data_IF_348530162041
#
_entry.id   IF_348530162041
#
_cell.length_a   1.000
_cell.length_b   1.000
_cell.length_c   1.000
_cell.angle_alpha   90.00
_cell.angle_beta   90.00
_cell.angle_gamma   90.00
#
_symmetry.space_group_name_H-M   'P 1'
#
loop_
_entity.id
_entity.type
_entity.pdbx_description
1 polymer ?
#
# COMPACT_ATOMS: atom_id res chain seq x y z
N UNK A 1 -61.73 -17.74 58.58
CA UNK A 1 -60.61 -17.28 58.72
C UNK A 1 -58.95 -18.36 57.87
N UNK A 2 -58.91 -19.56 58.65
CA UNK A 2 -57.75 -20.17 58.12
C UNK A 2 -58.08 -20.72 56.29
N UNK A 3 -59.24 -21.27 56.22
CA UNK A 3 -59.61 -21.98 54.79
C UNK A 3 -59.60 -20.64 53.64
N UNK A 4 -59.51 -18.95 54.17
CA UNK A 4 -59.10 -17.84 53.58
C UNK A 4 -57.65 -17.39 53.56
N UNK A 5 -56.57 -17.95 54.07
CA UNK A 5 -55.32 -17.47 54.18
C UNK A 5 -54.54 -18.87 53.66
N UNK A 6 -54.84 -20.07 53.14
CA UNK A 6 -54.80 -20.96 52.33
C UNK A 6 -54.95 -20.85 50.99
N UNK A 7 -56.06 -20.20 50.68
CA UNK A 7 -56.35 -20.32 49.34
C UNK A 7 -55.57 -19.19 48.58
N UNK A 8 -55.03 -18.06 49.56
CA UNK A 8 -54.37 -16.84 49.60
C UNK A 8 -52.80 -17.40 48.93
N UNK A 9 -52.83 -18.09 49.71
CA UNK A 9 -50.99 -18.69 49.97
C UNK A 9 -51.05 -19.71 48.63
N UNK A 10 -52.35 -20.30 48.54
CA UNK A 10 -52.54 -21.39 47.20
C UNK A 10 -52.04 -20.47 45.81
N UNK A 11 -53.13 -19.69 45.99
CA UNK A 11 -53.12 -18.62 44.52
C UNK A 11 -51.59 -17.86 44.64
N UNK A 12 -51.05 -17.38 45.41
CA UNK A 12 -49.69 -16.73 45.53
C UNK A 12 -48.86 -17.95 44.43
N UNK A 13 -48.52 -18.92 45.43
CA UNK A 13 -47.85 -19.89 44.90
C UNK A 13 -48.07 -20.31 43.41
N UNK A 14 -49.71 -20.62 43.12
CA UNK A 14 -49.53 -21.17 41.64
C UNK A 14 -49.36 -19.91 40.52
N UNK A 15 -49.58 -18.46 40.85
CA UNK A 15 -48.95 -17.24 40.42
C UNK A 15 -47.46 -17.07 40.10
N UNK A 16 -46.88 -17.69 40.97
CA UNK A 16 -45.40 -17.15 41.54
C UNK A 16 -44.71 -18.34 40.36
N UNK A 17 -45.76 -19.89 40.36
CA UNK A 17 -44.94 -20.75 39.40
C UNK A 17 -45.19 -20.64 37.81
N UNK A 18 -46.50 -20.40 37.74
CA UNK A 18 -46.91 -19.28 36.13
C UNK A 18 -45.77 -18.51 35.71
N UNK A 19 -45.43 -17.73 36.58
CA UNK A 19 -44.65 -16.84 36.12
C UNK A 19 -43.22 -17.20 35.76
N UNK A 20 -42.53 -17.88 37.09
CA UNK A 20 -41.10 -18.82 37.05
C UNK A 20 -41.34 -19.83 35.46
N UNK A 21 -42.81 -20.10 34.99
CA UNK A 21 -42.74 -20.82 33.70
C UNK A 21 -42.47 -19.83 32.76
N UNK A 22 -43.49 -18.95 32.46
CA UNK A 22 -43.40 -17.54 31.56
C UNK A 22 -41.69 -17.25 31.48
N UNK A 23 -41.13 -17.12 32.71
CA UNK A 23 -40.04 -16.14 32.42
C UNK A 23 -38.89 -17.30 31.97
N UNK A 24 -38.71 -19.24 32.79
CA UNK A 24 -38.13 -19.92 31.94
C UNK A 24 -38.35 -20.03 29.84
N UNK A 25 -39.65 -19.89 29.57
CA UNK A 25 -39.80 -20.14 28.36
C UNK A 25 -39.03 -18.93 27.48
N UNK A 26 -39.75 -17.40 27.95
CA UNK A 26 -38.79 -16.26 27.41
C UNK A 26 -37.18 -16.34 27.48
N UNK A 27 -36.72 -17.21 28.28
CA UNK A 27 -35.12 -17.20 28.46
C UNK A 27 -34.87 -17.89 27.46
N UNK A 28 -35.63 -19.24 26.98
CA UNK A 28 -34.99 -19.85 26.03
C UNK A 28 -35.41 -19.83 24.78
N UNK A 29 -36.89 -19.17 24.25
CA UNK A 29 -36.67 -18.06 23.34
C UNK A 29 -35.53 -17.68 23.13
N UNK A 30 -35.19 -16.52 24.02
CA UNK A 30 -34.09 -15.31 23.89
C UNK A 30 -32.41 -16.17 23.90
N UNK A 31 -32.35 -17.04 24.28
CA UNK A 31 -30.87 -18.21 23.76
C UNK A 31 -31.37 -18.84 22.50
N UNK A 32 -32.52 -19.05 22.37
CA UNK A 32 -32.36 -20.04 21.12
C UNK A 32 -32.23 -18.58 19.89
N UNK A 33 -32.74 -17.59 19.82
CA UNK A 33 -32.92 -16.50 19.20
C UNK A 33 -31.27 -16.15 19.17
N UNK A 34 -30.21 -15.97 20.29
CA UNK A 34 -29.15 -15.25 20.08
C UNK A 34 -28.25 -16.52 18.96
N UNK A 35 -28.49 -18.34 19.38
CA UNK A 35 -27.82 -18.74 19.18
C UNK A 35 -28.21 -19.16 17.26
N UNK A 36 -29.34 -18.92 17.12
CA UNK A 36 -29.49 -18.59 15.32
C UNK A 36 -29.09 -17.74 14.70
N UNK A 37 -29.05 -16.53 15.79
CA UNK A 37 -28.03 -15.18 14.82
C UNK A 37 -26.74 -15.58 15.02
N UNK A 38 -26.05 -16.17 15.44
CA UNK A 38 -24.49 -16.80 16.26
C UNK A 38 -24.43 -18.00 14.77
N UNK A 39 -25.27 -18.81 15.10
CA UNK A 39 -24.87 -19.55 13.19
C UNK A 39 -25.44 -19.11 12.38
N UNK A 40 -25.70 -18.26 11.74
CA UNK A 40 -25.99 -17.30 10.80
C UNK A 40 -24.96 -16.20 10.59
N UNK A 41 -24.50 -15.99 11.33
CA UNK A 41 -23.42 -14.82 11.22
C UNK A 41 -21.88 -15.94 10.51
N UNK A 42 -21.97 -16.79 11.73
CA UNK A 42 -20.97 -18.42 11.54
C UNK A 42 -20.95 -18.53 10.05
N UNK A 43 -22.03 -18.62 9.23
CA UNK A 43 -22.67 -18.94 8.14
C UNK A 43 -21.96 -18.19 7.28
N UNK A 44 -22.65 -17.13 7.19
CA UNK A 44 -21.56 -15.83 6.41
C UNK A 44 -20.22 -15.76 6.53
N UNK A 45 -19.55 -16.22 7.43
CA UNK A 45 -17.90 -16.16 7.30
C UNK A 45 -17.60 -17.29 6.74
N UNK A 46 -18.00 -18.44 6.74
CA UNK A 46 -17.53 -19.61 6.17
C UNK A 46 -17.72 -19.05 4.80
N UNK A 47 -19.09 -18.34 4.08
CA UNK A 47 -19.51 -18.76 2.64
C UNK A 47 -18.19 -16.81 1.89
N UNK A 48 -18.38 -16.04 2.98
CA UNK A 48 -17.09 -14.75 2.37
C UNK A 48 -15.98 -15.56 2.75
N UNK A 49 -15.54 -16.14 3.39
CA UNK A 49 -14.28 -17.03 3.01
C UNK A 49 -13.91 -18.13 2.32
N UNK A 50 -14.91 -18.24 1.84
CA UNK A 50 -15.03 -19.69 0.65
C UNK A 50 -14.67 -19.18 -0.39
N UNK A 51 -15.93 -18.21 -0.55
CA UNK A 51 -15.94 -17.32 -2.16
C UNK A 51 -14.34 -16.04 -2.36
N UNK A 52 -13.52 -15.91 -1.25
CA UNK A 52 -12.62 -15.16 -1.34
C UNK A 52 -11.11 -16.26 -1.48
N UNK A 53 -11.46 -17.80 -0.93
CA UNK A 53 -10.49 -18.25 -1.61
C UNK A 53 -10.47 -18.81 -3.05
N UNK A 54 -12.06 -18.85 -3.51
CA UNK A 54 -12.33 -19.35 -4.74
C UNK A 54 -11.75 -18.37 -5.95
N UNK A 55 -11.76 -17.03 -5.58
CA UNK A 55 -11.55 -15.88 -6.41
C UNK A 55 -10.17 -15.79 -6.02
N UNK A 56 -9.38 -15.76 -5.26
CA UNK A 56 -7.86 -15.66 -4.95
C UNK A 56 -6.91 -16.58 -5.81
N UNK A 57 -7.54 -17.88 -5.83
CA UNK A 57 -7.12 -18.83 -6.75
C UNK A 57 -6.25 -18.76 -8.20
N UNK A 58 -7.82 -18.62 -9.32
CA UNK A 58 -7.98 -17.63 -10.59
C UNK A 58 -7.19 -16.52 -10.60
N UNK A 59 -7.29 -15.88 -9.96
CA UNK A 59 -6.26 -14.17 -9.79
C UNK A 59 -5.06 -14.58 -9.63
N UNK A 60 -4.80 -15.32 -8.72
CA UNK A 60 -3.30 -15.64 -8.10
C UNK A 60 -2.55 -16.63 -10.17
N UNK A 61 -3.42 -17.24 -10.39
CA UNK A 61 -3.15 -18.07 -12.01
C UNK A 61 -2.86 -16.97 -13.05
N UNK A 62 -3.74 -15.78 -12.87
CA UNK A 62 -3.49 -14.75 -14.06
C UNK A 62 -2.70 -13.96 -14.38
N UNK A 63 -2.11 -13.47 -12.88
CA UNK A 63 -1.43 -12.92 -12.10
C UNK A 63 0.46 -13.76 -12.69
N UNK A 64 0.45 -14.75 -11.77
CA UNK A 64 1.27 -15.25 -12.25
C UNK A 64 1.82 -15.83 -14.21
N UNK A 65 0.78 -16.12 -14.94
CA UNK A 65 0.55 -15.86 -16.45
C UNK A 65 1.17 -14.86 -16.90
N UNK A 66 0.56 -13.62 -16.64
CA UNK A 66 0.85 -12.41 -17.11
C UNK A 66 2.43 -12.23 -16.48
N UNK A 67 2.93 -12.24 -15.70
CA UNK A 67 4.47 -11.86 -15.02
C UNK A 67 5.08 -12.58 -15.94
N UNK A 68 4.93 -14.38 -16.43
CA UNK A 68 5.62 -15.06 -17.64
C UNK A 68 5.37 -14.05 -18.51
N UNK A 69 4.05 -13.89 -18.59
CA UNK A 69 4.10 -13.20 -20.17
C UNK A 69 5.23 -11.98 -20.66
N UNK A 70 4.92 -10.86 -19.47
CA UNK A 70 5.69 -9.80 -19.29
C UNK A 70 7.38 -10.00 -19.41
N UNK A 71 7.62 -10.99 -18.40
CA UNK A 71 8.93 -11.54 -19.14
C UNK A 71 9.39 -12.58 -20.45
N UNK A 72 8.25 -12.47 -21.21
CA UNK A 72 8.39 -13.38 -22.62
C UNK A 72 9.18 -12.09 -23.82
N UNK A 73 9.91 -12.69 -24.62
CA UNK A 73 10.32 -12.14 -26.05
C UNK A 73 9.30 -11.20 -27.13
N UNK A 74 9.62 -10.35 -27.09
CA UNK A 74 9.40 -9.34 -28.66
C UNK A 74 7.84 -9.20 -28.57
N UNK A 75 7.08 -8.62 -27.31
CA UNK A 75 6.17 -7.00 -27.52
C UNK A 75 6.90 -5.76 -28.44
N UNK A 76 5.42 -5.26 -28.73
CA UNK A 76 5.61 -4.37 -29.24
C UNK A 76 5.36 -3.66 -27.94
N UNK A 77 5.60 -1.91 -27.50
CA UNK A 77 5.19 -1.18 -26.55
C UNK A 77 3.75 -1.07 -26.19
N UNK A 78 3.47 -1.25 -27.74
CA UNK A 78 1.27 -1.03 -27.44
C UNK A 78 1.27 -2.28 -26.81
N UNK A 79 1.72 -3.64 -27.13
CA UNK A 79 1.14 -5.07 -26.70
C UNK A 79 1.83 -4.46 -24.92
N UNK A 80 2.82 -4.41 -24.94
CA UNK A 80 3.77 -4.40 -23.42
C UNK A 80 2.54 -3.27 -22.44
N UNK A 81 2.54 -2.54 -22.55
CA UNK A 81 1.01 -1.53 -22.32
C UNK A 81 0.07 -2.37 -21.74
N UNK A 82 -0.02 -2.94 -22.80
CA UNK A 82 -1.86 -3.43 -22.66
C UNK A 82 -1.65 -4.94 -21.38
N UNK A 83 -0.60 -5.60 -22.23
CA UNK A 83 -0.26 -6.57 -20.81
C UNK A 83 -0.11 -6.36 -19.22
N UNK A 84 0.49 -4.78 -19.15
CA UNK A 84 0.75 -4.27 -17.92
C UNK A 84 -0.33 -3.94 -17.24
N UNK A 85 -1.39 -3.38 -17.91
CA UNK A 85 -2.94 -2.91 -17.81
C UNK A 85 -3.15 -4.11 -17.11
N UNK A 86 -3.56 -5.34 -18.13
CA UNK A 86 -4.35 -6.46 -17.03
C UNK A 86 -3.24 -6.75 -15.83
N UNK A 87 -1.64 -7.07 -16.14
CA UNK A 87 -1.46 -6.72 -14.40
C UNK A 87 -1.82 -6.18 -13.33
N UNK A 88 -1.82 -5.01 -13.52
CA UNK A 88 -2.36 -4.33 -12.81
C UNK A 88 -3.89 -3.82 -12.36
N UNK A 89 -4.65 -4.23 -13.16
CA UNK A 89 -5.98 -4.26 -12.71
C UNK A 89 -6.45 -6.06 -12.15
N UNK A 90 -5.43 -6.37 -12.46
CA UNK A 90 -5.22 -8.06 -11.84
C UNK A 90 -5.06 -7.58 -10.10
N UNK A 91 -3.98 -7.53 -9.91
CA UNK A 91 -3.44 -6.61 -8.49
C UNK A 91 -4.21 -6.20 -7.50
N UNK A 92 -4.89 -5.39 -8.09
CA UNK A 92 -6.24 -4.31 -7.90
C UNK A 92 -7.34 -4.70 -7.43
N UNK A 93 -7.75 -6.52 -8.28
CA UNK A 93 -8.58 -7.07 -8.09
C UNK A 93 -8.54 -7.90 -6.64
N UNK A 94 -7.14 -8.43 -6.69
CA UNK A 94 -6.58 -9.15 -5.52
C UNK A 94 -6.54 -8.71 -4.19
N UNK A 95 -6.14 -6.84 -4.20
CA UNK A 95 -5.88 -6.33 -3.24
C UNK A 95 -7.44 -5.52 -2.52
N UNK A 96 -8.53 -5.59 -3.76
CA UNK A 96 -9.97 -5.58 -3.41
C UNK A 96 -10.59 -6.67 -2.50
N UNK A 97 -10.60 -7.61 -2.86
CA UNK A 97 -10.70 -9.07 -2.29
C UNK A 97 -10.67 -9.09 -0.83
N UNK A 98 -9.00 -8.73 -0.85
CA UNK A 98 -8.44 -8.79 0.76
C UNK A 98 -8.58 -7.89 1.17
N UNK A 99 -8.89 -6.73 1.05
CA UNK A 99 -9.37 -5.26 1.79
C UNK A 99 -11.63 -6.28 2.09
N UNK A 100 -12.16 -6.48 1.57
CA UNK A 100 -13.30 -7.22 1.77
C UNK A 100 -13.26 -8.44 2.93
N UNK A 101 -12.95 -9.28 2.54
CA UNK A 101 -12.27 -9.74 3.84
C UNK A 101 -11.55 -10.00 4.70
N UNK A 102 -10.98 -8.82 4.76
CA UNK A 102 -10.75 -8.02 6.42
C UNK A 102 -11.47 -7.65 6.69
N UNK A 103 -12.29 -6.52 6.07
CA UNK A 103 -13.11 -5.73 6.68
C UNK A 103 -14.24 -6.95 6.96
N UNK A 104 -14.52 -7.88 6.86
CA UNK A 104 -15.62 -8.43 6.86
C UNK A 104 -14.90 -9.45 8.87
N UNK A 105 -13.88 -9.79 8.69
CA UNK A 105 -13.36 -10.02 9.70
C UNK A 105 -13.41 -9.55 11.37
N UNK A 106 -12.81 -8.06 10.50
CA UNK A 106 -13.48 -6.77 11.61
C UNK A 106 -14.56 -6.14 12.11
N UNK A 107 -15.66 -6.54 11.30
CA UNK A 107 -17.01 -6.47 11.75
C UNK A 107 -17.38 -7.44 12.49
N UNK A 108 -16.91 -8.51 12.50
CA UNK A 108 -17.34 -9.80 13.26
C UNK A 108 -16.20 -9.86 14.50
N UNK A 109 -15.58 -9.14 14.92
CA UNK A 109 -14.64 -9.35 16.04
C UNK A 109 -13.30 -10.21 15.82
N UNK A 110 -13.45 -10.86 14.60
CA UNK A 110 -12.34 -12.17 14.59
C UNK A 110 -11.17 -11.46 13.51
N UNK A 111 -11.11 -10.50 13.75
CA UNK A 111 -9.64 -9.95 12.91
C UNK A 111 -8.95 -9.44 14.41
N UNK A 112 -7.54 -10.29 14.39
CA UNK A 112 -6.47 -10.67 16.07
C UNK A 112 -5.60 -9.80 15.14
N UNK A 113 -4.52 -9.13 16.10
CA UNK A 113 -3.57 -8.27 16.10
C UNK A 113 -2.24 -9.27 16.25
N UNK A 114 -1.50 -9.01 16.20
CA UNK A 114 -0.02 -9.83 17.11
C UNK A 114 1.30 -8.79 16.90
N UNK A 115 1.04 -8.16 18.09
CA UNK A 115 1.67 -6.70 18.00
C UNK A 115 3.28 -6.92 18.65
N UNK A 116 4.21 -6.55 18.21
CA UNK A 116 5.82 -6.36 18.25
C UNK A 116 6.58 -5.07 18.71
N UNK A 117 7.60 -4.39 19.38
CA UNK A 117 8.34 -3.68 19.25
C UNK A 117 8.57 -2.89 18.03
N UNK A 118 8.74 -2.17 17.57
CA UNK A 118 9.05 -1.75 15.98
C UNK A 118 9.25 -0.34 16.45
N UNK A 119 10.79 0.37 15.59
CA UNK A 119 10.53 1.73 15.57
C UNK A 119 9.37 2.43 14.81
N UNK A 120 8.42 3.10 15.37
CA UNK A 120 7.59 3.74 14.35
C UNK A 120 8.18 4.89 13.05
N UNK A 121 9.20 5.57 13.56
CA UNK A 121 9.64 6.44 13.27
C UNK A 121 10.32 5.81 11.22
N UNK A 122 10.88 4.75 11.42
CA UNK A 122 12.30 4.23 10.70
C UNK A 122 11.02 3.41 9.12
N UNK A 123 9.65 2.83 10.27
CA UNK A 123 8.60 2.08 9.28
C UNK A 123 7.69 3.43 8.41
N UNK A 124 7.36 4.75 9.26
CA UNK A 124 6.96 5.64 8.05
C UNK A 124 8.01 6.32 7.06
N UNK A 125 9.24 6.83 7.67
CA UNK A 125 10.63 6.90 6.94
C UNK A 125 10.15 5.65 5.45
N UNK A 126 10.75 4.95 5.65
CA UNK A 126 10.36 3.53 4.78
C UNK A 126 9.06 3.86 3.58
N UNK A 127 7.47 3.67 4.04
CA UNK A 127 6.58 4.20 3.67
C UNK A 127 6.70 5.45 2.98
N UNK A 128 7.39 6.84 3.46
CA UNK A 128 7.60 7.78 2.86
C UNK A 128 8.04 7.47 1.58
N UNK A 129 9.47 6.88 1.78
CA UNK A 129 10.31 6.73 0.21
C UNK A 129 9.89 5.67 -0.61
N UNK A 130 8.75 4.81 -0.41
CA UNK A 130 7.90 4.25 -1.43
C UNK A 130 6.77 5.09 -2.00
N UNK A 131 6.32 6.05 -1.46
CA UNK A 131 5.40 7.66 -1.87
C UNK A 131 6.19 7.99 -2.89
N UNK A 132 7.33 8.31 -3.00
CA UNK A 132 7.64 9.61 -2.83
C UNK A 132 7.84 9.78 -4.59
N UNK A 133 8.27 8.72 -4.90
CA UNK A 133 8.85 8.04 -6.17
C UNK A 133 6.65 8.74 -7.00
N UNK A 134 5.82 8.01 -6.73
CA UNK A 134 4.82 8.76 -7.06
C UNK A 134 4.28 10.30 -6.74
N UNK A 135 4.48 10.65 -6.01
CA UNK A 135 4.07 12.42 -5.44
C UNK A 135 5.25 12.54 -6.52
N UNK A 136 6.64 12.57 -6.24
CA UNK A 136 7.08 13.19 -7.81
C UNK A 136 6.70 13.19 -9.53
N UNK A 137 6.01 12.09 -9.81
CA UNK A 137 4.91 11.96 -11.01
C UNK A 137 3.90 12.30 -11.06
N UNK A 138 3.62 12.94 -9.90
CA UNK A 138 2.25 13.71 -10.21
C UNK A 138 2.67 15.35 -9.82
N UNK A 139 3.96 15.86 -9.25
CA UNK A 139 4.65 16.74 -9.40
C UNK A 139 3.79 17.11 -7.97
N UNK A 140 3.89 16.52 -7.18
CA UNK A 140 3.34 16.88 -5.45
C UNK A 140 4.49 16.78 -4.50
N UNK A 141 4.87 18.15 -3.43
CA UNK A 141 5.69 18.51 -2.81
C UNK A 141 5.05 17.35 -1.96
N UNK A 142 6.13 16.44 -0.94
CA UNK A 142 6.12 15.15 -0.29
C UNK A 142 7.22 16.00 0.42
N UNK A 143 6.69 15.27 1.88
CA UNK A 143 7.45 16.01 3.29
C UNK A 143 7.36 15.11 4.42
N UNK A 144 8.47 15.05 5.04
CA UNK A 144 8.85 13.79 5.95
C UNK A 144 9.39 14.76 7.58
N UNK A 145 8.12 15.11 8.51
CA UNK A 145 9.10 15.68 9.55
C UNK A 145 8.94 15.00 10.84
N UNK A 146 9.75 15.32 11.65
CA UNK A 146 9.75 14.11 12.90
C UNK A 146 10.32 15.10 14.06
N UNK A 147 9.82 14.19 15.50
CA UNK A 147 10.45 15.26 16.42
C UNK A 147 11.73 14.30 16.78
N UNK A 148 11.97 13.26 16.83
CA UNK A 148 12.85 12.24 17.20
C UNK A 148 13.49 11.10 16.54
N UNK A 149 14.39 10.48 15.97
CA UNK A 149 14.78 9.52 15.00
C UNK A 149 15.06 8.41 15.54
N UNK A 150 14.70 7.87 16.93
CA UNK A 150 13.59 6.46 17.26
C UNK A 150 12.41 6.81 17.98
N UNK A 151 11.67 6.27 18.28
CA UNK A 151 10.58 6.16 18.87
C UNK A 151 9.87 4.54 18.79
N UNK A 152 10.01 3.70 19.90
CA UNK A 152 9.71 2.62 20.03
C UNK A 152 7.97 2.73 20.28
N UNK A 153 7.44 1.94 19.97
CA UNK A 153 5.58 1.60 19.53
C UNK A 153 5.79 -0.37 19.65
N UNK A 154 4.63 -0.65 20.23
CA UNK A 154 3.91 -2.13 19.67
C UNK A 154 3.16 -1.83 19.18
N UNK A 155 3.08 -2.60 17.89
CA UNK A 155 1.99 -2.44 17.10
C UNK A 155 2.10 -3.42 15.68
N UNK A 156 1.33 -3.95 15.46
CA UNK A 156 1.13 -5.03 14.44
C UNK A 156 1.75 -3.96 12.73
N UNK A 157 2.85 -4.80 12.85
CA UNK A 157 3.51 -4.23 11.16
C UNK A 157 2.69 -4.34 10.09
N UNK A 158 2.14 -5.97 9.87
CA UNK A 158 1.22 -5.89 8.04
C UNK A 158 0.16 -4.66 8.37
N UNK A 159 -0.89 -4.84 9.79
CA UNK A 159 -2.15 -4.19 9.74
C UNK A 159 -1.56 -2.54 9.75
N UNK A 160 -0.79 -2.21 10.84
CA UNK A 160 -0.05 -0.34 10.10
C UNK A 160 0.08 -0.31 9.18
N UNK A 161 0.60 -1.30 8.28
CA UNK A 161 0.99 -0.93 6.73
C UNK A 161 -0.17 -0.27 6.03
N UNK A 162 -1.56 -1.78 6.51
CA UNK A 162 -2.48 -1.05 5.54
C UNK A 162 -2.81 0.10 5.99
N UNK A 163 -2.82 0.33 6.96
CA UNK A 163 -3.33 2.04 7.41
C UNK A 163 -2.62 3.07 6.63
N UNK A 164 -1.38 3.14 6.83
CA UNK A 164 -0.68 3.91 6.26
C UNK A 164 -0.71 4.00 4.69
N UNK A 165 -0.83 2.80 4.14
CA UNK A 165 -0.77 2.56 2.56
C UNK A 165 -2.54 2.83 2.24
N UNK A 166 -3.47 3.08 3.10
CA UNK A 166 -4.24 3.61 2.94
C UNK A 166 -4.44 5.39 2.70
N UNK A 167 -3.89 5.66 3.69
CA UNK A 167 -4.20 7.12 4.26
C UNK A 167 -3.34 7.69 2.86
N UNK A 168 -2.22 7.21 3.15
CA UNK A 168 -1.15 7.85 1.87
C UNK A 168 -1.71 7.80 0.35
N UNK A 169 -2.20 6.77 0.18
CA UNK A 169 -2.76 6.36 -1.28
C UNK A 169 -4.32 7.43 -1.54
N UNK A 170 -5.11 7.65 -0.50
CA UNK A 170 -6.24 8.73 -0.07
C UNK A 170 -5.38 10.14 -0.20
N UNK A 171 -4.75 10.47 0.39
CA UNK A 171 -4.14 11.60 0.42
C UNK A 171 -3.46 11.82 -1.18
N UNK A 172 -2.56 10.75 -1.72
CA UNK A 172 -2.45 11.15 -3.05
C UNK A 172 -3.04 11.11 -4.56
N UNK A 173 -4.59 10.59 -4.46
CA UNK A 173 -5.61 10.74 -5.15
C UNK A 173 -6.24 12.03 -4.94
N UNK A 174 -6.51 12.58 -3.64
CA UNK A 174 -7.31 13.70 -3.12
C UNK A 174 -6.41 15.34 -3.73
N UNK A 175 -4.93 15.02 -3.86
CA UNK A 175 -4.25 16.02 -4.21
C UNK A 175 -3.92 16.35 -5.69
N UNK A 176 -3.39 17.65 -5.68
CA UNK A 176 -3.13 18.59 -7.63
C UNK A 176 -1.44 18.33 -7.08
N UNK A 177 -1.26 18.40 -8.50
CA UNK A 177 0.18 18.71 -9.27
C UNK A 177 0.10 20.49 -8.19
N UNK A 178 1.53 20.73 -7.57
CA UNK A 178 2.22 21.60 -6.60
C UNK A 178 1.69 21.80 -5.52
N UNK A 179 0.59 21.19 -4.89
CA UNK A 179 0.26 20.42 -3.99
C UNK A 179 1.15 19.59 -2.79
N UNK A 180 0.67 19.79 -1.46
CA UNK A 180 1.49 19.44 -0.32
C UNK A 180 0.99 17.94 0.35
N UNK A 181 1.87 16.92 0.57
CA UNK A 181 1.07 15.89 1.48
C UNK A 181 2.76 15.86 2.14
N UNK A 182 2.36 15.57 3.85
CA UNK A 182 3.04 15.72 5.02
C UNK A 182 3.01 14.04 5.84
N UNK A 183 3.90 13.88 6.03
CA UNK A 183 3.67 12.82 7.11
C UNK A 183 4.69 13.41 8.62
N UNK A 184 3.92 14.04 9.61
CA UNK A 184 4.38 14.44 10.75
C UNK A 184 4.19 13.63 11.93
N UNK A 185 5.38 13.16 12.58
CA UNK A 185 5.47 12.57 13.45
C UNK A 185 5.89 12.72 14.71
N UNK A 186 5.59 13.00 15.91
CA UNK A 186 5.92 13.27 17.54
C UNK A 186 5.13 12.58 18.37
N UNK A 187 5.96 12.62 19.36
CA UNK A 187 5.21 12.12 21.02
C UNK A 187 5.03 13.08 22.03
N UNK A 188 3.57 13.03 22.45
CA UNK A 188 2.94 13.68 23.45
C UNK A 188 2.73 12.97 24.88
N UNK A 189 3.48 12.60 25.96
CA UNK A 189 3.79 12.46 27.07
C UNK A 189 3.87 10.37 26.51
N UNK A 190 2.60 9.83 27.15
CA UNK A 190 2.96 8.23 26.96
C UNK A 190 1.94 8.33 25.55
N UNK A 191 2.09 9.30 24.81
CA UNK A 191 1.65 8.58 22.99
C UNK A 191 2.30 9.31 21.59
N UNK A 192 2.12 8.36 20.88
CA UNK A 192 2.39 8.60 19.74
C UNK A 192 1.34 9.18 18.88
N UNK A 193 1.62 10.34 17.53
CA UNK A 193 0.94 11.37 17.15
C UNK A 193 1.58 11.27 15.54
N UNK A 194 1.45 10.31 14.75
CA UNK A 194 0.86 10.21 13.54
C UNK A 194 0.00 11.03 12.51
N UNK A 195 0.24 12.35 11.89
CA UNK A 195 -0.77 12.80 10.99
C UNK A 195 0.16 12.87 9.65
N UNK A 196 -1.21 12.47 8.33
CA UNK A 196 -0.78 12.44 7.21
C UNK A 196 -1.73 13.96 6.99
N UNK A 197 -1.22 14.58 6.29
CA UNK A 197 -1.86 15.83 5.57
C UNK A 197 -1.74 15.85 4.12
N UNK A 198 -2.57 16.45 3.48
CA UNK A 198 -2.78 16.85 2.12
C UNK A 198 -3.09 18.67 2.41
N UNK A 199 -2.89 19.20 1.38
CA UNK A 199 -3.30 20.46 0.64
C UNK A 199 -4.75 20.09 -0.43
N UNK A 200 -4.85 19.14 -1.01
CA UNK A 200 -6.12 19.02 -1.66
C UNK A 200 -7.18 19.51 -1.84
N UNK A 201 -8.21 18.64 -1.86
CA UNK A 201 -9.27 18.64 -2.30
C UNK A 201 -10.61 19.47 -0.84
N UNK A 202 -9.78 18.77 0.21
CA UNK A 202 -10.78 18.42 1.33
C UNK A 202 -12.18 17.79 1.54
N UNK A 203 -12.69 17.94 3.16
CA UNK A 203 -14.13 16.82 2.62
C UNK A 203 -14.78 17.79 3.86
N UNK A 204 -16.29 18.16 3.14
CA UNK A 204 -16.94 19.06 3.84
C UNK A 204 -17.10 18.53 5.04
N UNK A 205 -18.03 19.70 5.86
CA UNK A 205 -18.16 19.05 7.35
C UNK A 205 -19.73 18.35 7.87
N UNK A 206 -20.16 18.49 7.09
CA UNK A 206 -21.43 17.22 6.91
C UNK A 206 -20.86 15.82 6.47
N UNK A 207 -20.11 15.37 6.19
CA UNK A 207 -19.24 14.31 5.54
C UNK A 207 -17.88 13.85 6.29
N UNK A 208 -17.50 14.87 7.16
CA UNK A 208 -16.87 14.25 8.05
C UNK A 208 -16.62 13.12 8.90
N UNK A 209 -18.08 12.94 9.34
CA UNK A 209 -18.50 11.88 10.33
C UNK A 209 -18.81 10.94 9.68
N UNK A 210 -19.19 10.64 8.36
CA UNK A 210 -19.38 9.44 7.42
C UNK A 210 -18.21 8.71 6.81
N UNK A 211 -16.86 9.77 6.51
CA UNK A 211 -15.87 8.85 5.81
C UNK A 211 -15.56 7.83 6.36
N UNK A 212 -15.69 7.28 8.13
CA UNK A 212 -15.38 6.24 8.24
C UNK A 212 -16.91 5.04 8.49
N UNK A 213 -17.47 5.45 7.47
CA UNK A 213 -18.81 4.98 7.19
C UNK A 213 -18.54 3.69 6.32
N UNK A 214 -18.96 2.42 6.50
CA UNK A 214 -19.15 1.62 5.48
C UNK A 214 -19.90 1.42 4.03
N UNK A 215 -18.99 1.82 3.02
CA UNK A 215 -19.38 1.88 1.62
C UNK A 215 -19.55 3.18 1.34
N UNK A 216 -19.23 4.12 2.49
CA UNK A 216 -19.18 5.81 2.19
C UNK A 216 -18.79 6.46 0.97
N UNK A 217 -19.15 7.03 0.15
CA UNK A 217 -18.24 7.85 -0.52
C UNK A 217 -18.65 9.12 -1.19
N UNK A 218 -18.21 10.15 -1.13
CA UNK A 218 -18.40 11.73 -1.16
C UNK A 218 -18.78 11.83 -3.10
N UNK A 219 -20.38 12.23 -2.85
CA UNK A 219 -20.62 12.36 -4.20
C UNK A 219 -20.39 13.41 -4.75
N UNK A 220 -19.37 13.37 -5.50
CA UNK A 220 -18.68 14.00 -6.59
C UNK A 220 -19.02 13.58 -7.75
N UNK A 221 -19.70 14.62 -8.90
CA UNK A 221 -19.53 14.54 -9.90
C UNK A 221 -18.32 13.94 -11.11
N UNK A 222 -17.17 14.81 -10.09
CA UNK A 222 -16.18 14.45 -11.24
C UNK A 222 -15.04 12.74 -11.15
N UNK A 223 -16.19 11.83 -10.81
CA UNK A 223 -16.15 10.70 -9.93
C UNK A 223 -16.08 9.59 -11.48
N UNK A 224 -16.15 10.26 -12.69
CA UNK A 224 -16.18 9.16 -13.77
C UNK A 224 -15.07 8.98 -14.70
N UNK A 225 -13.61 10.24 -14.37
CA UNK A 225 -12.72 9.36 -14.48
C UNK A 225 -11.67 9.47 -13.39
N UNK A 226 -11.66 9.42 -12.22
CA UNK A 226 -10.86 9.00 -11.07
C UNK A 226 -11.97 7.74 -11.09
N UNK A 227 -10.92 6.60 -10.11
CA UNK A 227 -11.62 4.75 -10.24
C UNK A 227 -11.99 5.48 -8.98
N UNK A 228 -13.52 4.69 -8.61
CA UNK A 228 -13.89 5.21 -7.37
C UNK A 228 -13.75 4.00 -6.50
N UNK A 229 -13.08 4.61 -5.06
CA UNK A 229 -12.53 3.91 -4.20
C UNK A 229 -13.93 2.86 -3.15
N UNK A 230 -13.79 2.00 -2.83
CA UNK A 230 -14.19 1.06 -2.44
C UNK A 230 -14.97 1.79 -0.96
N UNK A 231 -15.16 2.86 -0.80
CA UNK A 231 -15.34 2.81 0.61
C UNK A 231 -15.02 1.98 2.24
N UNK A 232 -14.65 0.83 1.86
CA UNK A 232 -13.78 0.12 3.00
C UNK A 232 -12.96 0.16 3.59
N UNK A 233 -11.95 1.31 2.90
CA UNK A 233 -10.61 1.50 3.22
C UNK A 233 -10.67 2.27 4.55
N UNK A 234 -10.96 3.62 4.77
CA UNK A 234 -11.00 4.26 5.84
C UNK A 234 -11.76 3.97 7.24
N UNK A 235 -13.38 2.81 6.59
CA UNK A 235 -13.56 2.05 8.06
C UNK A 235 -12.75 0.95 8.78
N UNK A 236 -12.00 0.44 7.63
CA UNK A 236 -10.94 -0.71 7.77
C UNK A 236 -9.73 -0.13 8.48
N UNK A 237 -9.23 1.31 8.16
CA UNK A 237 -7.94 1.75 8.91
C UNK A 237 -8.57 1.76 10.55
N UNK A 238 -9.75 2.80 10.58
CA UNK A 238 -10.31 3.01 11.70
C UNK A 238 -10.24 1.66 12.53
N UNK A 239 -10.82 0.83 12.34
CA UNK A 239 -11.16 -0.17 12.99
C UNK A 239 -9.80 -1.08 13.13
N UNK A 240 -8.56 -0.79 12.55
CA UNK A 240 -7.23 -1.80 12.69
C UNK A 240 -6.69 -0.75 13.83
N UNK A 241 -6.63 1.09 13.79
CA UNK A 241 -6.34 1.70 14.81
C UNK A 241 -6.93 1.46 16.25
N UNK A 242 -8.23 1.23 16.39
CA UNK A 242 -8.87 0.86 17.57
C UNK A 242 -8.62 -0.75 18.05
N UNK A 243 -8.07 -1.11 17.57
CA UNK A 243 -7.78 -2.72 17.53
C UNK A 243 -6.17 -2.63 18.32
N UNK A 244 -5.55 -1.85 17.72
CA UNK A 244 -4.10 -1.44 18.45
C UNK A 244 -4.36 -0.45 19.91
N UNK A 245 -5.62 -0.41 20.61
CA UNK A 245 -5.93 0.52 21.40
C UNK A 245 -5.64 2.25 20.90
N UNK A 246 -5.54 2.31 19.63
CA UNK A 246 -5.43 3.85 19.34
C UNK A 246 -6.98 4.38 19.45
N UNK A 247 -6.72 6.19 18.72
CA UNK A 247 -7.65 6.65 18.17
C UNK A 247 -7.30 7.37 17.14
N UNK A 248 -8.14 7.08 15.72
CA UNK A 248 -8.22 8.57 14.38
C UNK A 248 -8.75 9.53 14.20
N UNK A 249 -8.43 10.66 14.36
CA UNK A 249 -9.86 11.50 13.71
C UNK A 249 -8.55 12.41 12.38
N UNK A 250 -10.20 13.34 11.78
CA UNK A 250 -10.23 13.92 10.67
C UNK A 250 -10.20 15.34 10.80
N UNK A 251 -9.57 16.16 10.61
CA UNK A 251 -9.65 17.30 10.29
C UNK A 251 -9.43 17.94 8.54
N UNK A 252 -10.65 18.72 8.54
CA UNK A 252 -10.66 18.91 7.05
C UNK A 252 -11.52 20.32 6.94
N UNK A 253 -11.01 21.34 5.96
CA UNK A 253 -11.70 21.91 5.05
C UNK A 253 -12.03 22.15 3.73
N UNK A 254 -13.19 22.17 2.86
CA UNK A 254 -12.77 22.06 1.65
C UNK A 254 -11.92 23.16 1.08
N UNK A 255 -11.43 22.11 -0.13
CA UNK A 255 -10.37 23.14 -0.61
C UNK A 255 -9.02 24.04 -0.14
N UNK A 256 -9.12 23.68 1.17
CA UNK A 256 -7.70 23.84 2.39
C UNK A 256 -7.09 22.52 2.59
N UNK A 257 -7.55 20.91 1.78
CA UNK A 257 -7.16 19.57 2.44
C UNK A 257 -7.54 18.78 3.52
N UNK A 258 -7.39 18.22 3.82
CA UNK A 258 -7.18 17.39 4.92
C UNK A 258 -6.04 16.66 5.44
N UNK A 259 -6.13 16.49 7.36
CA UNK A 259 -5.13 15.66 8.14
C UNK A 259 -5.74 14.81 8.70
N UNK A 260 -5.27 13.50 8.58
CA UNK A 260 -5.62 12.27 8.98
C UNK A 260 -4.84 12.21 10.53
N UNK A 261 -5.44 12.07 12.02
CA UNK A 261 -4.25 11.87 12.81
C UNK A 261 -5.07 10.76 13.72
N UNK A 262 -3.49 10.25 13.89
CA UNK A 262 -3.63 8.78 14.62
C UNK A 262 -3.22 8.75 15.83
N UNK A 263 -3.60 8.18 16.78
CA UNK A 263 -3.07 8.67 18.09
C UNK A 263 -2.56 7.17 18.64
N UNK A 264 -1.54 6.80 19.10
CA UNK A 264 -1.45 4.91 19.96
C UNK A 264 -0.52 5.52 21.08
N UNK A 265 -0.75 4.58 21.91
CA UNK A 265 -0.43 4.79 23.13
C UNK A 265 1.04 3.84 23.08
N UNK A 266 2.02 4.42 23.89
CA UNK A 266 3.22 3.72 24.28
C UNK A 266 3.01 2.63 25.32
N UNK A 267 4.19 1.46 25.13
CA UNK A 267 4.27 0.65 25.90
C UNK A 267 3.42 -0.67 25.42
N UNK A 268 3.72 -1.65 26.25
CA UNK A 268 2.62 -2.82 25.79
C UNK A 268 1.70 -3.20 26.86
N UNK A 269 1.05 -2.42 28.04
CA UNK A 269 0.45 -2.93 29.04
C UNK A 269 -1.19 -2.77 28.99
N UNK A 270 -1.47 -2.60 27.75
CA UNK A 270 -2.60 -2.39 27.13
C UNK A 270 -3.58 -3.29 26.39
N UNK A 271 -2.20 -3.85 26.09
CA UNK A 271 -2.01 -5.28 24.45
C UNK A 271 -2.66 -6.75 25.85
N UNK A 272 -3.17 -7.40 25.58
CA UNK A 272 -3.37 -8.88 26.36
C UNK A 272 -2.20 -9.67 25.95
N UNK A 273 -1.62 -11.25 26.69
CA UNK A 273 -1.04 -11.70 26.01
C UNK A 273 -1.13 -12.79 25.22
N UNK A 274 -2.50 -12.74 24.64
CA UNK A 274 -2.58 -13.52 23.06
C UNK A 274 -2.37 -12.86 21.92
N UNK A 275 -2.41 -11.27 22.39
CA UNK A 275 -1.89 -10.23 21.52
C UNK A 275 -0.46 -9.76 21.10
N UNK A 276 0.15 -10.34 22.54
CA UNK A 276 1.51 -10.01 21.87
C UNK A 276 2.38 -11.04 21.32
N UNK A 277 3.08 -11.15 20.22
CA UNK A 277 3.54 -11.58 19.61
C UNK A 277 4.96 -12.24 20.73
N UNK A 278 4.59 -13.77 20.60
CA UNK A 278 5.65 -14.33 21.25
C UNK A 278 7.07 -14.56 20.25
N UNK A 279 8.37 -14.32 20.82
CA UNK A 279 10.05 -14.92 20.12
C UNK A 279 10.10 -16.34 19.43
N UNK A 280 9.01 -16.40 19.01
CA UNK A 280 9.33 -17.58 18.00
C UNK A 280 9.83 -17.07 16.68
N UNK A 281 10.95 -17.60 16.43
CA UNK A 281 11.67 -17.28 15.49
C UNK A 281 11.17 -18.25 14.34
N UNK A 282 9.82 -17.38 13.83
CA UNK A 282 9.15 -17.74 12.76
C UNK A 282 9.64 -16.43 11.55
N UNK A 283 10.55 -17.23 10.95
CA UNK A 283 10.65 -16.97 9.29
C UNK A 283 10.02 -15.85 9.24
N UNK A 284 10.75 -14.63 8.42
CA UNK A 284 10.25 -13.51 7.72
C UNK A 284 9.67 -14.09 6.55
N UNK A 285 8.25 -14.47 6.77
CA UNK A 285 7.59 -14.85 5.43
C UNK A 285 7.33 -13.41 4.86
N UNK A 286 7.85 -13.12 4.07
CA UNK A 286 7.62 -12.10 2.82
C UNK A 286 6.14 -11.42 3.00
N UNK A 287 6.18 -10.19 3.84
CA UNK A 287 5.19 -9.50 3.59
C UNK A 287 5.21 -9.40 2.53
N UNK A 288 4.17 -10.00 1.57
CA UNK A 288 3.53 -9.28 0.54
C UNK A 288 3.43 -7.51 0.76
N UNK A 289 4.40 -6.51 0.46
CA UNK A 289 4.23 -5.16 0.69
C UNK A 289 3.11 -4.81 -0.95
N UNK A 290 2.37 -4.26 -0.14
CA UNK A 290 1.11 -3.98 -0.82
C UNK A 290 1.39 -2.52 -1.59
N UNK A 291 2.08 -2.47 -2.72
CA UNK A 291 2.57 -1.18 -3.18
C UNK A 291 0.97 -0.53 -3.74
N UNK A 292 0.93 1.12 -3.59
CA UNK A 292 -0.39 1.78 -3.51
C UNK A 292 -1.09 1.13 -4.78
N UNK A 293 -2.35 0.91 -4.70
CA UNK A 293 -3.14 0.58 -6.25
C UNK A 293 -3.52 2.14 -6.75
N UNK A 294 -2.40 3.20 -6.62
CA UNK A 294 -2.27 4.49 -7.05
C UNK A 294 -2.49 4.37 -8.96
N UNK A 295 -3.45 4.80 -8.93
CA UNK A 295 -4.04 4.68 -10.11
C UNK A 295 -2.84 5.45 -10.95
N UNK A 296 -2.26 5.51 -11.84
CA UNK A 296 -0.97 5.85 -12.62
C UNK A 296 -1.46 7.08 -13.43
N UNK A 297 -1.77 8.03 -13.93
CA UNK A 297 -2.47 9.20 -14.93
C UNK A 297 -2.35 8.26 -16.07
N UNK A 298 -4.38 8.38 -16.61
CA UNK A 298 -4.41 8.13 -17.59
C UNK A 298 -3.33 8.02 -18.51
N UNK A 299 -2.84 7.72 -19.56
CA UNK A 299 -2.42 7.91 -21.26
C UNK A 299 -2.98 9.19 -21.76
N UNK A 300 -3.82 9.52 -21.58
CA UNK A 300 -4.49 10.50 -22.04
C UNK A 300 -3.88 12.03 -21.29
N UNK A 301 -3.27 12.10 -20.65
CA UNK A 301 -2.45 13.44 -19.99
C UNK A 301 -1.34 14.13 -20.74
N UNK A 302 -0.46 12.75 -21.15
CA UNK A 302 1.02 12.70 -21.52
C UNK A 302 1.00 13.48 -23.18
N UNK A 303 1.16 14.82 -23.02
CA UNK A 303 1.06 15.40 -25.08
C UNK A 303 2.60 14.99 -25.07
N UNK A 304 1.93 14.75 -26.31
CA UNK A 304 3.14 14.17 -27.04
C UNK A 304 4.46 14.99 -27.68
N UNK A 305 4.02 16.26 -27.24
CA UNK A 305 5.20 17.75 -27.55
C UNK A 305 6.59 17.70 -26.56
N UNK A 306 7.02 16.73 -25.61
CA UNK A 306 7.97 16.50 -25.04
C UNK A 306 8.68 15.65 -25.17
N UNK A 307 8.64 14.54 -26.48
CA UNK A 307 9.23 13.55 -26.52
C UNK A 307 9.98 14.28 -27.99
N UNK A 308 10.72 14.91 -28.03
CA UNK A 308 11.68 15.64 -28.89
C UNK A 308 13.16 14.55 -28.89
N UNK A 309 13.63 14.25 -30.20
CA UNK A 309 14.81 12.97 -30.10
C UNK A 309 15.73 14.17 -29.70
N UNK A 310 16.50 14.12 -28.36
CA UNK A 310 18.06 14.92 -28.05
C UNK A 310 18.95 14.35 -28.57
N UNK A 311 19.19 15.56 -29.58
CA UNK A 311 20.40 15.47 -31.02
C UNK A 311 21.71 14.88 -29.94
N UNK A 312 22.36 14.06 -30.68
CA UNK A 312 23.56 13.46 -30.22
C UNK A 312 23.79 12.47 -28.75
N UNK A 313 22.45 12.76 -27.84
CA UNK A 313 22.42 11.90 -26.34
C UNK A 313 22.49 10.47 -26.58
N UNK A 314 24.15 10.02 -26.08
CA UNK A 314 23.83 7.94 -26.02
C UNK A 314 23.20 7.68 -24.79
N UNK A 315 23.06 6.77 -24.57
CA UNK A 315 21.99 6.06 -23.84
C UNK A 315 23.16 4.44 -23.43
N UNK A 316 23.51 4.00 -22.08
CA UNK A 316 23.70 2.52 -22.31
C UNK A 316 22.96 1.61 -21.35
N UNK A 317 22.28 0.57 -22.04
CA UNK A 317 21.36 0.07 -21.26
C UNK A 317 21.99 -1.19 -21.18
N UNK A 318 21.76 -1.77 -19.76
CA UNK A 318 22.87 -2.91 -19.30
C UNK A 318 21.69 -3.75 -18.14
N UNK A 319 21.25 -4.80 -19.35
CA UNK A 319 20.35 -6.09 -18.73
C UNK A 319 20.68 -7.36 -19.71
N UNK A 320 21.25 -8.16 -18.39
CA UNK A 320 21.63 -9.43 -18.70
C UNK A 320 20.34 -10.42 -19.53
N UNK A 321 18.80 -10.21 -19.36
CA UNK A 321 17.93 -10.69 -20.34
C UNK A 321 17.95 -10.13 -21.53
N UNK A 322 18.07 -10.75 -22.45
CA UNK A 322 18.14 -10.68 -24.32
C UNK A 322 16.85 -9.86 -24.33
N UNK A 323 15.74 -10.17 -23.48
CA UNK A 323 14.17 -9.88 -24.17
C UNK A 323 13.92 -9.00 -23.63
N UNK A 324 14.48 -8.55 -22.41
CA UNK A 324 13.98 -7.00 -21.82
C UNK A 324 15.00 -5.86 -22.38
N UNK A 325 16.24 -6.52 -22.84
CA UNK A 325 17.58 -5.64 -23.32
C UNK A 325 16.84 -5.03 -24.45
N UNK A 326 16.20 -6.18 -25.83
CA UNK A 326 16.00 -5.72 -26.76
C UNK A 326 14.48 -4.99 -26.56
N UNK A 327 13.84 -5.07 -25.77
CA UNK A 327 12.46 -4.19 -25.46
C UNK A 327 12.92 -2.78 -25.18
N UNK A 328 13.85 -2.92 -24.22
CA UNK A 328 14.40 -1.40 -24.07
C UNK A 328 14.79 -0.58 -25.18
N UNK A 329 16.04 -1.49 -25.84
CA UNK A 329 16.57 -0.72 -27.13
C UNK A 329 15.30 -0.30 -28.10
N UNK A 330 14.33 -0.60 -28.03
CA UNK A 330 13.14 -0.81 -29.29
C UNK A 330 12.30 0.87 -28.62
N UNK A 331 12.33 1.01 -27.39
CA UNK A 331 11.76 1.81 -26.63
C UNK A 331 12.75 3.28 -26.94
N UNK A 332 13.89 3.17 -26.45
CA UNK A 332 14.76 4.52 -26.62
C UNK A 332 15.85 4.34 -28.06
N UNK A 333 15.71 3.89 -29.16
CA UNK A 333 16.38 4.07 -29.72
C UNK A 333 15.98 5.01 -30.89
N UNK A 334 14.80 5.53 -30.59
CA UNK A 334 13.75 7.03 -31.57
C UNK A 334 14.66 7.96 -30.70
N UNK A 335 14.86 8.04 -29.41
CA UNK A 335 15.47 9.17 -28.59
C UNK A 335 17.03 9.63 -28.74
N UNK A 336 17.81 8.18 -28.40
CA UNK A 336 19.10 8.14 -28.08
C UNK A 336 19.66 7.20 -28.98
N UNK A 337 21.23 7.87 -29.21
CA UNK A 337 21.97 6.67 -29.76
C UNK A 337 22.28 5.37 -29.06
N UNK A 338 21.65 4.65 -28.79
CA UNK A 338 21.51 3.27 -27.90
C UNK A 338 22.80 1.88 -27.97
N UNK A 339 23.53 2.14 -26.53
CA UNK A 339 24.60 1.07 -26.65
C UNK A 339 23.94 0.22 -25.41
N UNK A 340 24.22 -1.75 -25.74
CA UNK A 340 23.91 -2.30 -24.58
C UNK A 340 25.41 -3.09 -24.11
N UNK A 341 24.69 -3.23 -22.71
CA UNK A 341 25.81 -4.00 -22.18
C UNK A 341 24.99 -5.59 -21.37
N UNK A 342 25.54 -6.63 -21.17
CA UNK A 342 24.96 -7.78 -20.52
C UNK A 342 25.13 -7.75 -19.06
N UNK A 343 26.29 -6.99 -18.27
CA UNK A 343 26.53 -6.78 -17.02
C UNK A 343 27.58 -5.63 -16.78
N UNK A 344 27.95 -5.46 -16.16
CA UNK A 344 28.39 -4.40 -14.92
C UNK A 344 30.10 -4.03 -14.99
N UNK A 345 30.39 -5.67 -15.70
CA UNK A 345 32.13 -5.54 -15.94
C UNK A 345 32.00 -4.57 -17.60
N UNK A 346 31.12 -5.34 -18.22
CA UNK A 346 30.67 -5.29 -20.14
C UNK A 346 30.66 -3.57 -19.78
N UNK A 347 29.39 -3.30 -19.26
CA UNK A 347 29.16 -1.90 -19.16
C UNK A 347 30.29 -0.60 -18.42
N UNK A 348 31.20 -1.18 -17.53
CA UNK A 348 32.23 0.04 -17.01
C UNK A 348 33.46 0.16 -18.13
N UNK A 349 33.55 -0.90 -19.17
CA UNK A 349 34.38 -0.66 -20.60
C UNK A 349 33.67 0.20 -21.22
N UNK A 350 32.50 -0.04 -21.34
CA UNK A 350 31.66 0.49 -22.52
C UNK A 350 31.76 2.52 -22.52
N UNK A 351 31.06 2.60 -20.70
CA UNK A 351 31.45 3.71 -19.97
C UNK A 351 32.32 4.21 -20.12
N UNK A 352 33.69 3.74 -20.19
CA UNK A 352 34.93 4.08 -20.69
C UNK A 352 35.69 5.25 -22.21
N UNK A 353 34.63 4.10 -22.91
CA UNK A 353 35.04 4.91 -24.09
C UNK A 353 34.07 4.91 -24.92
N UNK A 354 32.43 5.24 -24.42
CA UNK A 354 31.76 5.72 -25.19
C UNK A 354 31.77 7.24 -24.27
N UNK A 355 31.27 6.95 -23.19
CA UNK A 355 30.73 8.06 -22.38
C UNK A 355 29.28 8.66 -22.45
N UNK A 356 28.59 7.73 -22.34
CA UNK A 356 27.10 7.89 -22.38
C UNK A 356 26.57 9.24 -21.03
N UNK A 357 25.82 9.91 -22.53
CA UNK A 357 24.72 10.84 -21.66
C UNK A 357 23.79 10.20 -20.08
N UNK A 358 23.50 8.92 -20.45
CA UNK A 358 22.79 8.52 -19.33
C UNK A 358 22.91 6.72 -19.54
N UNK A 359 23.16 6.34 -18.25
CA UNK A 359 23.18 4.54 -17.83
C UNK A 359 22.18 3.81 -17.53
N UNK A 360 21.26 3.17 -17.68
CA UNK A 360 19.86 2.42 -17.68
C UNK A 360 20.59 0.91 -17.20
N UNK A 361 20.09 0.54 -15.80
CA UNK A 361 20.42 -0.61 -15.88
C UNK A 361 19.65 -1.69 -15.06
N UNK A 362 19.74 -2.87 -15.09
CA UNK A 362 18.91 -3.49 -14.36
C UNK A 362 19.83 -3.72 -12.82
N UNK A 363 18.98 -3.55 -11.92
CA UNK A 363 20.40 -4.27 -10.36
C UNK A 363 20.69 -5.45 -9.89
N UNK A 364 19.70 -6.63 -10.71
CA UNK A 364 20.10 -7.75 -10.31
C UNK A 364 21.07 -8.40 -11.59
N UNK A 365 21.99 -8.39 -11.70
CA UNK A 365 22.81 -9.14 -12.86
C UNK A 365 24.39 -9.70 -12.34
N UNK A 366 24.16 -10.98 -13.59
CA UNK A 366 25.60 -12.09 -13.07
C UNK A 366 26.80 -10.98 -12.78
N UNK A 367 28.07 -11.59 -12.22
CA UNK A 367 29.72 -10.61 -12.27
C UNK A 367 29.34 -9.27 -11.93
N UNK A 368 28.89 -8.68 -12.32
CA UNK A 368 28.89 -7.29 -11.14
C UNK A 368 27.14 -6.72 -11.59
N UNK A 369 26.66 -6.60 -10.23
CA UNK A 369 25.44 -6.06 -10.04
C UNK A 369 24.52 -4.90 -10.60
N UNK A 370 24.08 -3.49 -10.97
CA UNK A 370 23.43 -2.63 -11.12
C UNK A 370 24.18 -1.73 -10.07
N UNK A 371 23.53 -1.68 -8.58
CA UNK A 371 23.83 -1.27 -7.63
C UNK A 371 25.82 -1.15 -7.44
N UNK A 372 26.46 -2.11 -7.63
CA UNK A 372 28.45 -2.50 -7.59
C UNK A 372 28.56 -1.59 -9.10
N UNK A 373 27.54 -0.94 -10.06
CA UNK A 373 28.15 -0.91 -11.46
C UNK A 373 27.99 0.88 -10.93
N UNK A 374 26.80 1.04 -10.43
CA UNK A 374 26.38 2.46 -10.03
C UNK A 374 27.65 2.86 -9.37
N UNK A 375 28.07 2.32 -8.09
CA UNK A 375 28.68 2.68 -6.58
C UNK A 375 30.44 3.35 -7.73
N UNK A 376 30.40 2.24 -8.51
CA UNK A 376 32.00 2.39 -9.20
C UNK A 376 32.22 3.93 -10.37
N UNK A 377 30.94 3.86 -10.87
CA UNK A 377 30.86 4.84 -12.06
C UNK A 377 30.74 6.63 -11.06
N UNK A 378 29.56 6.33 -9.39
CA UNK A 378 29.62 8.01 -9.03
C UNK A 378 30.86 7.78 -8.02
N UNK A 379 31.84 7.33 -8.16
CA UNK A 379 33.17 7.24 -7.11
C UNK A 379 34.42 7.36 -8.23
N UNK A 380 34.41 7.43 -9.54
CA UNK A 380 35.26 7.54 -10.42
C UNK A 380 35.14 9.33 -10.84
N UNK A 381 35.82 10.17 -10.95
CA UNK A 381 35.82 11.46 -10.61
C UNK A 381 35.21 11.15 -12.56
N UNK A 382 35.67 11.01 -13.11
CA UNK A 382 35.82 10.87 -14.90
C UNK A 382 34.26 10.95 -15.08
N UNK A 383 33.60 9.85 -14.55
CA UNK A 383 32.11 9.10 -14.75
C UNK A 383 30.71 9.88 -13.60
N UNK A 384 31.51 10.05 -12.80
CA UNK A 384 30.54 10.78 -11.89
C UNK A 384 29.19 11.65 -11.96
N UNK A 385 29.54 12.18 -13.38
CA UNK A 385 28.18 13.45 -13.47
C UNK A 385 27.22 12.54 -14.68
N UNK A 386 27.72 10.96 -14.64
CA UNK A 386 26.55 10.64 -15.64
C UNK A 386 25.88 10.12 -14.61
N UNK A 387 24.05 10.18 -14.94
CA UNK A 387 22.92 9.60 -14.45
C UNK A 387 23.19 8.55 -15.13
N UNK A 388 22.66 7.60 -13.77
CA UNK A 388 22.47 6.20 -13.32
C UNK A 388 21.18 5.95 -13.06
N UNK A 389 20.71 5.29 -14.06
CA UNK A 389 19.21 5.00 -13.41
C UNK A 389 19.12 3.60 -13.09
N UNK A 390 18.60 2.95 -12.21
CA UNK A 390 18.70 1.42 -11.47
C UNK A 390 16.77 1.02 -11.92
N UNK A 391 17.14 -0.56 -12.35
CA UNK A 391 15.51 -1.01 -12.70
C UNK A 391 15.71 -2.32 -12.02
N UNK A 392 14.97 -2.18 -10.57
CA UNK A 392 14.56 -3.06 -10.05
C UNK A 392 13.75 -3.92 -9.74
N UNK A 393 13.75 -4.93 -9.09
CA UNK A 393 12.33 -6.30 -9.14
C UNK A 393 11.95 -5.33 -7.91
N UNK A 394 10.49 -5.51 -7.40
CA UNK A 394 10.34 -5.02 -6.47
C UNK A 394 10.82 -5.39 -4.75
N UNK A 395 11.12 -6.59 -5.00
CA UNK A 395 11.86 -7.52 -3.75
C UNK A 395 13.09 -7.24 -3.39
N UNK A 396 13.28 -6.39 -4.60
CA UNK A 396 14.98 -5.89 -3.92
C UNK A 396 15.23 -4.24 -3.48
N UNK A 397 14.21 -4.07 -3.53
CA UNK A 397 14.10 -2.45 -2.53
C UNK A 397 13.56 -2.46 -0.99
N UNK A 398 13.03 -3.75 -0.57
CA UNK A 398 12.99 -3.69 0.58
C UNK A 398 14.54 -4.57 1.18
N UNK A 399 15.42 -4.82 0.93
CA UNK A 399 16.56 -5.03 1.36
C UNK A 399 17.66 -4.18 0.38
N UNK A 400 17.20 -2.96 0.32
CA UNK A 400 18.10 -2.07 -0.17
C UNK A 400 17.78 -0.67 -0.13
N UNK A 401 17.40 -0.20 1.34
CA UNK A 401 17.57 0.79 2.07
C UNK A 401 19.50 1.18 1.88
N UNK A 402 20.10 0.48 1.92
CA UNK A 402 21.92 0.79 1.32
C UNK A 402 22.04 1.23 0.12
N UNK A 403 20.57 0.67 -0.64
CA UNK A 403 20.82 1.38 -2.23
C UNK A 403 20.76 3.05 -2.39
N UNK A 404 19.50 3.42 -1.69
CA UNK A 404 19.73 5.28 -1.70
C UNK A 404 21.11 5.84 -0.87
N UNK A 405 21.72 4.97 -0.49
CA UNK A 405 23.35 5.61 -0.08
C UNK A 405 24.23 5.12 -1.02
N UNK A 406 24.19 4.64 -2.47
CA UNK A 406 25.01 3.85 -3.48
C UNK A 406 25.18 5.61 -4.13
N UNK A 407 24.10 6.30 -4.69
CA UNK A 407 24.31 7.65 -5.06
C UNK A 407 23.53 7.81 -7.07
N UNK A 408 22.80 6.57 -7.13
CA UNK A 408 21.65 6.02 -8.40
C UNK A 408 20.91 7.47 -8.34
N UNK A 409 20.48 8.23 -9.28
CA UNK A 409 19.72 9.12 -9.68
C UNK A 409 18.85 8.84 -9.71
N UNK A 410 17.83 8.18 -9.97
CA UNK A 410 16.95 7.51 -9.99
C UNK A 410 16.57 6.05 -10.07
N UNK A 411 15.30 5.21 -9.21
CA UNK A 411 15.03 4.37 -9.38
C UNK A 411 13.58 3.48 -9.74
N UNK A 412 13.83 2.51 -11.05
CA UNK A 412 12.39 2.41 -11.17
C UNK A 412 11.97 1.09 -11.14
N UNK A 413 10.90 0.64 -10.66
CA UNK A 413 10.27 -1.00 -10.61
C UNK A 413 9.97 -1.63 -11.77
N UNK A 414 10.47 -2.75 -12.02
CA UNK A 414 9.97 -3.32 -12.74
C UNK A 414 8.50 -4.29 -12.15
N UNK A 415 7.54 -4.56 -12.27
CA UNK A 415 7.47 -4.01 -13.95
C UNK A 415 6.95 -2.28 -14.27
N UNK A 416 7.58 -1.86 -15.52
CA UNK A 416 7.38 -0.39 -15.50
C UNK A 416 6.31 -0.07 -16.63
N UNK A 417 6.09 1.56 -16.76
CA UNK A 417 5.37 1.96 -17.88
C UNK A 417 6.33 2.45 -18.46
N UNK A 418 6.16 1.81 -20.06
CA UNK A 418 7.42 2.65 -20.61
C UNK A 418 7.71 4.26 -20.96
N UNK A 419 6.34 4.99 -20.46
CA UNK A 419 5.87 6.53 -21.44
C UNK A 419 6.50 7.13 -19.80
N UNK A 420 6.38 6.67 -18.44
CA UNK A 420 6.86 6.94 -17.71
C UNK A 420 8.78 6.67 -17.43
N UNK A 421 9.16 5.70 -17.74
CA UNK A 421 10.09 5.44 -17.94
C UNK A 421 10.83 6.06 -18.89
N UNK A 422 10.59 6.11 -20.23
CA UNK A 422 11.17 7.30 -21.00
C UNK A 422 11.43 9.16 -20.37
N UNK A 423 10.31 9.45 -19.80
CA UNK A 423 9.99 10.79 -19.34
C UNK A 423 11.01 11.27 -18.20
N UNK A 424 11.16 9.86 -17.44
CA UNK A 424 12.07 10.07 -16.46
C UNK A 424 14.01 9.53 -17.07
N UNK A 425 14.09 8.83 -17.68
CA UNK A 425 15.21 9.35 -18.63
C UNK A 425 15.65 10.62 -19.63
N UNK A 426 14.64 11.27 -20.02
CA UNK A 426 14.65 12.44 -20.72
C UNK A 426 15.12 13.45 -19.47
N UNK A 427 14.59 13.19 -18.22
CA UNK A 427 14.82 14.60 -17.16
C UNK A 427 15.65 14.73 -17.19
N UNK A 428 16.37 13.43 -17.21
CA UNK A 428 18.33 13.27 -16.40
C UNK A 428 19.01 14.34 -17.29
N UNK A 429 18.78 14.19 -18.71
CA UNK A 429 19.83 14.53 -19.69
C UNK A 429 19.48 15.79 -19.86
#
# INVERSE_FOLDING_TARGET
IYIIITGAVLWYLIRAYKSKIKLRESLKYEQKHIQDVEALNQSKLRFFTNISHEFRTPLTLIVAQVETLLQLQNFTPAIYNKILGIYKNSIQLRELITELLDFRKQEQGHMKIKVSPHNIVNFLYENYLLFLEYASAKQINFNFEKETDELEVWYDQKQMQKVVNNLLSNALKHTKAEDTISINVSQENKYVIIEIKDTGTGIAAAEIDKIFDRFYQTERLDSLNTGAGTGIGLALTKGIVELHHGTIRVESEPGKGSSFIITLKLGKEHFTEEQIAKDDTETIQQTETIVPSVEIIPDSEWKEEDNKRIEDAKMLIVEDNESIKQMLVSIFETFYQVTTASDGEEALEKVREEMPSIILSDVVMPRMSGTELCKRIKTDFNTCHIPVVLLTARTAIEHNIEGLKIGADDYITKPFNTNLLISRCNNLV
#
